data_IF_745127615656
#
_entry.id   IF_745127615656
#
_cell.length_a   1.000
_cell.length_b   1.000
_cell.length_c   1.000
_cell.angle_alpha   90.00
_cell.angle_beta   90.00
_cell.angle_gamma   90.00
#
_symmetry.space_group_name_H-M   'P 1'
#
loop_
_entity.id
_entity.type
_entity.pdbx_description
1 polymer ?
#
# COMPACT_ATOMS: atom_id res chain seq x y z
N UNK A 1 1.77 8.91 8.82
CA UNK A 1 2.18 7.54 7.80
C UNK A 1 3.18 8.43 6.52
N UNK A 2 2.25 9.45 5.90
CA UNK A 2 2.97 10.68 4.85
C UNK A 2 4.25 11.21 5.19
N UNK A 3 4.09 12.17 5.65
CA UNK A 3 5.21 12.31 6.45
C UNK A 3 6.49 11.88 6.57
N UNK A 4 6.14 10.46 7.49
CA UNK A 4 7.23 9.39 7.22
C UNK A 4 8.05 9.18 6.27
N UNK A 5 6.64 8.88 5.43
CA UNK A 5 7.14 8.18 3.64
C UNK A 5 8.36 9.54 3.22
N UNK A 6 7.50 10.50 3.18
CA UNK A 6 8.66 11.83 2.56
C UNK A 6 9.95 12.10 3.41
N UNK A 7 9.97 11.75 4.67
CA UNK A 7 10.92 11.94 4.86
C UNK A 7 12.13 11.29 4.92
N UNK A 8 11.82 9.56 4.68
CA UNK A 8 12.95 8.30 4.23
C UNK A 8 12.80 8.53 2.64
N UNK A 9 12.05 9.15 1.75
CA UNK A 9 12.66 9.17 0.88
C UNK A 9 13.57 10.02 0.62
N UNK A 10 13.49 11.28 1.36
CA UNK A 10 14.64 12.45 1.27
C UNK A 10 16.12 11.84 1.12
N UNK A 11 16.19 11.11 2.42
CA UNK A 11 17.32 10.31 2.81
C UNK A 11 17.70 9.10 2.29
N UNK A 12 16.84 8.52 0.86
CA UNK A 12 17.43 8.30 -0.51
C UNK A 12 18.11 8.75 -1.25
N UNK A 13 17.02 9.97 -1.40
CA UNK A 13 17.57 10.62 -2.43
C UNK A 13 19.29 11.12 -2.36
N UNK A 14 19.09 11.50 -1.04
CA UNK A 14 20.43 12.36 -0.37
C UNK A 14 21.73 10.54 -0.73
N UNK A 15 21.20 9.63 -0.16
CA UNK A 15 22.42 8.18 -0.02
C UNK A 15 22.86 8.38 -1.87
N UNK A 16 21.66 8.27 -2.42
CA UNK A 16 21.86 8.19 -3.88
C UNK A 16 23.23 9.19 -4.81
N UNK A 17 22.51 10.46 -4.51
CA UNK A 17 23.78 11.62 -4.22
C UNK A 17 25.18 11.85 -3.98
N UNK A 18 25.46 11.09 -2.77
CA UNK A 18 26.52 10.72 -1.91
C UNK A 18 27.12 9.30 -2.30
N UNK A 19 26.46 8.78 -3.49
CA UNK A 19 27.39 7.27 -3.51
C UNK A 19 26.95 6.48 -2.27
N UNK A 20 26.72 6.12 -1.65
CA UNK A 20 26.07 5.60 -0.12
C UNK A 20 25.46 4.42 -0.85
N UNK A 21 24.40 4.39 -1.41
CA UNK A 21 23.82 3.04 -2.30
C UNK A 21 24.04 3.11 -3.22
N UNK A 22 24.28 2.24 -4.57
CA UNK A 22 23.62 1.96 -5.34
C UNK A 22 22.79 2.61 -6.62
N UNK A 23 23.21 2.70 -7.72
CA UNK A 23 22.06 2.90 -8.78
C UNK A 23 20.89 1.69 -8.92
N UNK A 24 21.60 0.58 -8.73
CA UNK A 24 20.96 -0.85 -9.13
C UNK A 24 20.29 -1.35 -7.67
N UNK A 25 20.29 -1.05 -6.87
CA UNK A 25 20.17 -1.59 -5.09
C UNK A 25 18.67 -1.37 -5.28
N UNK A 26 18.21 -2.06 -4.75
CA UNK A 26 16.81 -2.56 -4.79
C UNK A 26 16.52 -1.00 -3.16
N UNK A 27 15.58 -0.55 -2.78
CA UNK A 27 15.62 0.50 -2.16
C UNK A 27 14.01 0.80 -1.17
N UNK A 28 14.38 0.18 0.00
CA UNK A 28 12.67 -0.25 0.52
C UNK A 28 12.59 0.87 1.37
N UNK A 29 11.73 1.35 1.85
CA UNK A 29 11.27 2.23 2.93
C UNK A 29 10.27 1.18 4.22
N UNK A 30 10.92 0.72 5.26
CA UNK A 30 10.35 0.69 6.46
C UNK A 30 9.63 1.84 7.26
N UNK A 31 8.40 1.18 7.56
CA UNK A 31 7.55 2.28 8.57
C UNK A 31 6.87 1.35 9.61
N UNK A 32 7.00 1.74 11.00
CA UNK A 32 6.79 1.51 12.29
C UNK A 32 5.44 1.59 12.49
N UNK A 33 4.20 0.77 12.35
CA UNK A 33 2.78 1.47 13.07
C UNK A 33 2.80 0.97 14.53
N UNK A 34 3.79 0.59 15.10
CA UNK A 34 3.76 -0.20 16.50
C UNK A 34 2.77 0.60 17.41
N UNK A 35 2.79 1.73 17.57
CA UNK A 35 2.02 3.04 18.21
C UNK A 35 0.38 3.03 17.58
N UNK A 36 -0.05 2.40 17.16
CA UNK A 36 -1.16 2.65 16.56
C UNK A 36 -2.24 1.89 16.93
N UNK A 37 -2.17 1.13 18.20
CA UNK A 37 -2.70 0.52 19.47
C UNK A 37 -3.53 -0.81 18.65
N UNK A 38 -4.96 -1.31 19.28
CA UNK A 38 -5.52 -2.36 19.02
C UNK A 38 -5.62 -2.63 17.51
N UNK A 39 -4.60 -4.05 17.04
CA UNK A 39 -4.94 -4.88 15.89
C UNK A 39 -6.70 -4.71 15.34
N UNK A 40 -6.91 -4.09 14.32
CA UNK A 40 -7.92 -3.56 13.67
C UNK A 40 -7.89 -4.49 12.39
N UNK A 41 -8.64 -4.95 11.82
CA UNK A 41 -8.69 -5.52 9.98
C UNK A 41 -9.34 -4.33 9.29
N UNK A 42 -8.41 -4.11 8.80
CA UNK A 42 -8.21 -2.81 7.93
C UNK A 42 -8.58 -3.03 6.20
N UNK A 43 -9.74 -2.65 5.93
CA UNK A 43 -10.03 -3.20 4.73
C UNK A 43 -10.60 -1.54 3.96
N UNK A 44 -9.15 -0.86 3.19
CA UNK A 44 -8.00 -1.54 2.60
C UNK A 44 -6.70 -1.19 3.74
N UNK A 45 -5.95 -1.63 3.67
CA UNK A 45 -5.12 -1.02 5.32
C UNK A 45 -4.56 -0.27 4.41
N UNK A 46 -3.97 0.48 6.14
CA UNK A 46 -4.42 2.01 6.30
C UNK A 46 -2.60 2.31 5.27
N UNK A 47 -1.44 1.89 5.12
CA UNK A 47 -0.59 1.73 3.92
C UNK A 47 -0.74 1.46 2.48
N UNK A 48 -1.71 1.60 2.38
CA UNK A 48 -2.60 1.21 0.82
C UNK A 48 -3.47 3.10 0.63
N UNK A 49 -3.80 3.22 1.81
CA UNK A 49 -4.42 4.63 1.59
C UNK A 49 -3.30 5.62 1.84
N UNK A 50 -2.37 5.50 2.16
CA UNK A 50 -1.06 6.82 2.50
C UNK A 50 -0.37 6.92 1.05
N UNK A 51 -0.25 5.64 0.16
CA UNK A 51 0.10 5.17 -0.63
C UNK A 51 -0.33 5.84 -2.29
N UNK A 52 -1.65 5.71 -2.21
CA UNK A 52 -2.45 5.31 -3.37
C UNK A 52 -4.33 6.63 -2.94
N UNK A 53 -4.79 7.37 -4.02
CA UNK A 53 -5.75 8.06 -3.76
C UNK A 53 -7.05 7.37 -3.10
N UNK A 54 -6.81 6.28 -2.18
CA UNK A 54 -7.72 5.67 -1.71
C UNK A 54 -8.78 6.71 -0.83
N UNK A 55 -10.23 7.14 -1.07
CA UNK A 55 -10.90 7.64 -0.35
C UNK A 55 -12.00 7.00 0.34
N UNK A 56 -13.15 7.24 0.73
CA UNK A 56 -14.06 6.06 1.82
C UNK A 56 -14.75 5.39 0.52
N UNK A 57 -15.37 4.01 1.05
CA UNK A 57 -15.79 3.54 0.75
C UNK A 57 -17.31 3.76 -0.15
N UNK A 58 -17.85 2.86 -0.98
CA UNK A 58 -19.06 3.78 -1.66
C UNK A 58 -19.56 2.06 -1.96
N UNK A 59 -20.81 1.85 -1.91
CA UNK A 59 -21.49 0.53 -2.84
C UNK A 59 -22.69 1.20 -3.81
N UNK A 60 -22.84 0.62 -5.07
CA UNK A 60 -24.12 1.18 -5.65
C UNK A 60 -25.00 -0.25 -5.28
N UNK A 61 -26.17 0.27 -5.51
CA UNK A 61 -27.44 -0.42 -4.79
C UNK A 61 -28.61 -0.35 -5.93
N UNK A 62 -28.91 -1.39 -7.21
CA UNK A 62 -30.08 -1.22 -7.89
C UNK A 62 -31.15 -1.11 -7.13
N UNK A 63 -32.15 -0.20 -7.17
CA UNK A 63 -33.58 0.22 -6.56
C UNK A 63 -34.64 -1.12 -7.06
N UNK A 64 -34.34 -1.51 -8.39
CA UNK A 64 -35.59 -2.48 -8.45
C UNK A 64 -35.23 -3.87 -7.76
N UNK A 65 -34.05 -4.36 -7.96
CA UNK A 65 -33.26 -5.46 -7.18
C UNK A 65 -32.83 -5.62 -5.94
N UNK A 66 -32.38 -4.34 -4.97
CA UNK A 66 -31.85 -4.59 -4.09
C UNK A 66 -30.39 -5.42 -3.94
N UNK A 67 -30.18 -5.20 -4.89
CA UNK A 67 -28.67 -6.11 -5.04
C UNK A 67 -27.60 -5.43 -5.16
N UNK A 68 -26.41 -5.17 -4.81
CA UNK A 68 -25.02 -4.42 -4.92
C UNK A 68 -24.68 -5.01 -6.39
N UNK A 69 -24.74 -3.57 -7.43
CA UNK A 69 -23.98 -3.69 -8.85
C UNK A 69 -23.02 -3.11 -9.12
N UNK A 70 -22.66 -2.21 -7.63
CA UNK A 70 -20.43 -2.28 -7.89
C UNK A 70 -20.38 -1.66 -6.24
N UNK A 71 -18.85 -1.66 -5.91
CA UNK A 71 -18.33 -1.24 -4.66
C UNK A 71 -17.00 -1.06 -5.48
N UNK A 72 -16.66 0.56 -4.35
CA UNK A 72 -15.41 0.43 -4.62
C UNK A 72 -15.27 1.25 -3.38
N UNK A 73 -13.98 2.72 -3.92
CA UNK A 73 -13.29 3.76 -3.05
C UNK A 73 -13.41 4.84 -4.18
N UNK A 74 -13.64 5.99 -3.44
CA UNK A 74 -13.83 7.31 -4.11
C UNK A 74 -11.96 7.65 -4.15
N UNK A 75 -12.07 8.38 -5.06
CA UNK A 75 -10.73 9.09 -5.21
C UNK A 75 -10.32 10.02 -4.45
N UNK A 76 -9.72 9.84 -3.26
CA UNK A 76 -8.83 11.05 -2.73
C UNK A 76 -7.50 10.92 -2.68
N UNK A 77 -7.08 12.12 -3.58
CA UNK A 77 -5.80 12.07 -3.68
C UNK A 77 -4.64 13.11 -2.89
N UNK A 78 -5.97 13.65 -1.77
CA UNK A 78 -5.46 14.83 -0.85
C UNK A 78 -6.07 14.24 0.28
N UNK A 79 -5.59 14.56 1.75
CA UNK A 79 -5.93 14.78 2.97
C UNK A 79 -5.67 16.04 3.38
N UNK A 80 -6.77 16.43 4.27
CA UNK A 80 -6.44 18.05 4.91
C UNK A 80 -5.72 17.36 6.14
N UNK A 81 -4.73 17.65 6.55
CA UNK A 81 -4.15 18.12 7.41
C UNK A 81 -3.83 19.12 8.21
N UNK A 82 -3.99 19.82 9.48
CA UNK A 82 -3.60 20.77 10.30
C UNK A 82 -3.86 22.02 8.93
N UNK A 83 -4.85 22.27 7.91
CA UNK A 83 -4.97 22.96 7.51
C UNK A 83 -4.01 23.26 6.07
N UNK A 84 -3.21 21.86 5.66
CA UNK A 84 -2.58 21.74 4.58
C UNK A 84 -2.93 20.55 3.77
N UNK A 85 -2.84 20.60 2.77
CA UNK A 85 -3.41 19.05 2.21
C UNK A 85 -1.89 18.29 2.20
N UNK A 86 -2.12 17.25 2.19
CA UNK A 86 -1.20 15.87 2.60
C UNK A 86 -1.79 15.15 0.93
N UNK A 87 -0.52 14.89 -0.13
CA UNK A 87 -0.76 14.31 -1.23
C UNK A 87 -0.63 12.92 -0.96
N UNK A 88 -1.16 11.84 -1.39
CA UNK A 88 -1.43 10.06 -1.30
C UNK A 88 -1.15 9.89 -2.48
N UNK A 89 -0.34 10.12 -3.61
CA UNK A 89 -0.51 9.80 -4.72
C UNK A 89 1.08 9.54 -4.73
N UNK A 90 1.73 8.98 -3.64
CA UNK A 90 3.31 8.69 -3.94
C UNK A 90 3.34 7.15 -5.24
N UNK A 91 2.89 6.65 -5.07
CA UNK A 91 3.08 5.26 -5.86
C UNK A 91 2.39 5.06 -7.04
N UNK A 92 1.51 6.39 -7.54
CA UNK A 92 1.00 7.03 -9.21
C UNK A 92 2.21 8.04 -9.86
N UNK A 93 3.07 8.49 -8.77
CA UNK A 93 3.93 9.74 -9.30
C UNK A 93 5.18 9.12 -9.55
N UNK A 94 5.93 9.69 -10.81
CA UNK A 94 7.32 9.12 -11.34
C UNK A 94 8.40 9.11 -10.02
N UNK A 95 8.06 10.41 -9.54
CA UNK A 95 9.19 11.36 -8.37
C UNK A 95 9.47 10.19 -7.54
N UNK A 96 8.72 9.03 -7.28
CA UNK A 96 9.00 8.28 -6.35
C UNK A 96 9.41 6.75 -7.14
N UNK A 97 10.20 7.02 -8.05
CA UNK A 97 10.47 5.81 -9.20
C UNK A 97 11.62 5.33 -8.52
N UNK A 98 12.46 6.12 -7.52
CA UNK A 98 13.58 5.63 -6.92
C UNK A 98 13.60 5.02 -5.84
N UNK A 99 12.08 4.08 -5.38
CA UNK A 99 11.84 3.37 -3.95
C UNK A 99 10.98 2.48 -4.56
N UNK A 100 11.90 1.31 -4.30
CA UNK A 100 11.26 -0.26 -4.89
C UNK A 100 9.65 -0.96 -3.77
N UNK A 101 9.60 0.31 -3.00
CA UNK A 101 8.33 -0.40 -2.09
C UNK A 101 8.20 0.18 -0.71
N UNK A 102 7.52 0.25 -0.08
CA UNK A 102 7.11 0.05 1.21
C UNK A 102 6.88 -1.30 2.22
N UNK A 103 7.89 -1.45 3.26
CA UNK A 103 7.33 -2.43 4.01
C UNK A 103 6.42 -1.67 5.48
N UNK A 104 5.84 -2.61 5.66
CA UNK A 104 4.84 -1.56 6.65
C UNK A 104 4.51 -2.62 7.79
N UNK A 105 5.34 -2.12 8.98
CA UNK A 105 5.01 -3.48 10.48
C UNK A 105 3.85 -2.90 11.32
N UNK A 106 3.52 -3.80 11.94
CA UNK A 106 2.59 -3.16 13.16
C UNK A 106 2.72 -4.15 14.44
N UNK A 107 3.95 -5.06 14.01
CA UNK A 107 5.08 -5.70 15.22
C UNK A 107 5.06 -4.66 16.26
N UNK A 108 4.61 -5.08 17.29
CA UNK A 108 4.62 -4.48 19.01
C UNK A 108 4.90 -5.34 20.01
N UNK A 109 5.46 -5.23 21.44
CA UNK A 109 5.74 -6.26 22.08
C UNK A 109 4.34 -6.78 22.29
N UNK A 110 3.20 -6.27 22.36
CA UNK A 110 1.92 -7.19 22.49
C UNK A 110 1.21 -8.28 21.59
N UNK A 111 2.30 -8.24 20.44
CA UNK A 111 1.57 -9.12 19.15
C UNK A 111 2.89 -9.85 19.18
N UNK A 112 4.45 -9.60 19.46
CA UNK A 112 5.46 -10.76 19.09
C UNK A 112 5.30 -11.83 18.87
N UNK A 113 4.73 -12.68 19.93
CA UNK A 113 4.46 -13.96 20.12
C UNK A 113 3.22 -14.50 19.45
N UNK A 114 2.42 -13.61 18.33
CA UNK A 114 1.41 -14.33 17.40
C UNK A 114 1.90 -14.90 16.42
N UNK A 115 1.63 -16.20 15.91
CA UNK A 115 1.93 -16.84 14.67
C UNK A 115 1.82 -15.74 13.73
N UNK A 116 0.69 -15.02 13.12
CA UNK A 116 1.21 -14.08 12.28
C UNK A 116 1.94 -12.71 12.63
N UNK A 117 2.56 -12.63 11.88
CA UNK A 117 3.31 -11.08 11.67
C UNK A 117 2.62 -9.98 11.12
N UNK A 118 2.23 -9.08 11.46
CA UNK A 118 1.35 -8.12 10.77
C UNK A 118 2.52 -6.73 10.07
N UNK A 119 2.89 -7.95 8.87
CA UNK A 119 3.96 -7.05 8.08
C UNK A 119 3.17 -6.90 6.95
N UNK A 120 2.80 -6.07 6.34
CA UNK A 120 2.51 -5.84 5.05
C UNK A 120 3.49 -5.11 3.91
N UNK A 121 4.18 -5.62 2.79
CA UNK A 121 4.51 -4.92 1.65
C UNK A 121 3.78 -4.66 0.89
N UNK A 122 4.19 -3.39 0.29
CA UNK A 122 3.65 -2.57 -0.79
C UNK A 122 4.65 -2.36 -2.16
N UNK A 123 4.02 -3.04 -3.53
CA UNK A 123 5.12 -2.62 -4.52
C UNK A 123 5.35 -1.33 -4.65
N UNK A 124 5.40 -0.62 -5.30
CA UNK A 124 5.82 0.80 -6.61
C UNK A 124 5.82 -0.15 -7.76
N UNK A 125 4.75 0.29 -8.43
CA UNK A 125 4.04 0.14 -9.63
C UNK A 125 5.42 0.69 -10.66
N UNK A 126 5.93 1.89 -10.35
CA UNK A 126 6.86 2.55 -11.20
C UNK A 126 8.36 3.10 -10.90
N UNK A 127 8.29 1.63 -9.96
CA UNK A 127 10.13 1.50 -9.77
C UNK A 127 11.03 1.43 -10.13
N UNK A 128 12.18 2.03 -10.37
CA UNK A 128 13.47 1.69 -11.27
C UNK A 128 13.68 0.72 -11.05
N UNK A 129 14.06 0.12 -9.73
CA UNK A 129 14.47 -1.51 -9.35
C UNK A 129 13.18 -1.72 -8.74
N UNK A 130 12.54 -2.87 -9.39
CA UNK A 130 11.59 -3.24 -8.69
C UNK A 130 11.96 -4.56 -7.24
N UNK A 131 11.46 -4.74 -6.47
CA UNK A 131 11.62 -6.07 -5.80
C UNK A 131 11.05 -7.41 -6.54
N UNK A 132 11.91 -7.92 -6.27
CA UNK A 132 10.99 -9.28 -7.22
C UNK A 132 9.84 -10.12 -6.20
N UNK A 133 8.77 -10.13 -6.35
CA UNK A 133 7.63 -10.37 -5.81
C UNK A 133 7.48 -12.06 -4.95
N UNK A 134 7.31 -12.05 -3.88
CA UNK A 134 7.32 -13.32 -3.10
C UNK A 134 8.69 -13.36 -2.15
N UNK A 135 9.55 -11.89 -2.29
CA UNK A 135 10.74 -12.26 -1.75
C UNK A 135 11.04 -11.94 -0.49
N UNK A 136 9.79 -12.03 0.34
CA UNK A 136 10.13 -11.60 1.35
C UNK A 136 9.13 -12.44 2.65
N UNK A 137 9.11 -12.64 3.96
CA UNK A 137 7.97 -13.01 4.54
C UNK A 137 7.21 -12.27 5.60
N UNK A 138 6.45 -11.73 4.46
CA UNK A 138 5.62 -11.20 4.89
C UNK A 138 4.37 -11.62 4.83
N UNK A 139 3.13 -11.06 5.80
CA UNK A 139 1.70 -11.41 5.76
C UNK A 139 0.85 -11.26 4.44
N UNK A 140 1.27 -9.67 4.10
CA UNK A 140 0.54 -9.26 3.17
C UNK A 140 1.16 -8.59 1.72
N UNK A 141 1.28 -9.37 0.63
CA UNK A 141 1.82 -8.26 -0.51
C UNK A 141 1.37 -7.46 -1.98
N UNK A 142 1.05 -6.46 -2.06
CA UNK A 142 0.18 -5.54 -2.70
C UNK A 142 0.99 -5.48 -3.56
N UNK A 143 1.15 -5.75 -4.38
CA UNK A 143 1.10 -5.58 -6.59
C UNK A 143 0.13 -4.30 -6.75
N UNK A 144 0.65 -3.32 -7.78
CA UNK A 144 -0.40 -2.22 -8.27
C UNK A 144 -0.24 -2.42 -9.64
N UNK A 145 -1.61 -3.10 -10.18
CA UNK A 145 -1.42 -2.87 -11.81
C UNK A 145 -2.46 -1.72 -12.12
N UNK A 146 -1.79 -0.67 -13.18
CA UNK A 146 -1.93 0.25 -13.70
C UNK A 146 -2.48 0.19 -14.77
N UNK A 147 -3.64 0.21 -15.38
CA UNK A 147 -4.05 0.30 -16.96
C UNK A 147 -4.89 1.68 -17.34
N UNK A 148 -4.09 2.45 -18.05
CA UNK A 148 -4.51 3.31 -18.36
C UNK A 148 -5.07 4.61 -16.59
N UNK A 149 -5.81 5.12 -16.98
CA UNK A 149 -6.46 6.26 -15.77
C UNK A 149 -6.42 5.40 -14.57
N UNK A 150 -6.67 3.99 -14.63
CA UNK A 150 -7.37 2.73 -13.83
C UNK A 150 -6.16 2.28 -13.24
N UNK A 151 -6.25 2.08 -11.73
CA UNK A 151 -5.47 1.10 -10.88
C UNK A 151 -6.03 0.41 -10.18
N UNK A 152 -5.22 -0.84 -9.90
CA UNK A 152 -5.85 -2.11 -8.82
C UNK A 152 -4.91 -2.24 -7.99
N UNK A 153 -4.80 -2.18 -6.81
CA UNK A 153 -3.76 -2.96 -5.65
C UNK A 153 -4.38 -4.10 -5.28
N UNK A 154 -3.62 -5.21 -5.74
CA UNK A 154 -4.11 -6.79 -5.37
C UNK A 154 -2.71 -7.26 -4.11
N UNK A 155 -3.34 -8.17 -3.57
CA UNK A 155 -3.05 -8.79 -2.57
C UNK A 155 -2.52 -9.90 -3.31
N UNK A 156 -1.32 -10.64 -3.33
CA UNK A 156 -0.79 -11.59 -4.05
C UNK A 156 -0.48 -12.55 -3.23
N UNK A 157 -0.70 -12.25 -1.67
CA UNK A 157 -0.12 -13.43 -0.61
C UNK A 157 -1.78 -13.60 -0.03
N UNK A 158 -3.08 -13.29 -0.61
CA UNK A 158 -4.80 -13.58 0.07
C UNK A 158 -4.80 -14.89 -0.72
N UNK A 159 -5.21 -15.76 0.17
CA UNK A 159 -5.87 -16.96 -0.31
C UNK A 159 -6.67 -16.53 -1.79
N UNK A 160 -6.52 -17.36 -2.84
CA UNK A 160 -7.26 -17.28 -4.33
C UNK A 160 -8.27 -18.04 -3.52
N UNK A 161 -9.81 -17.05 -3.69
CA UNK A 161 -11.18 -17.78 -3.59
C UNK A 161 -11.68 -18.12 -5.13
N UNK A 162 -11.45 -19.44 -4.75
CA UNK A 162 -11.81 -20.34 -6.24
C UNK A 162 -13.57 -19.73 -6.25
N UNK A 163 -13.78 -19.26 -7.21
CA UNK A 163 -15.17 -19.01 -6.97
C UNK A 163 -15.85 -20.36 -8.10
N UNK A 164 -16.07 -21.49 -7.70
CA UNK A 164 -16.26 -22.43 -7.86
C UNK A 164 -17.48 -22.09 -8.68
N UNK A 165 -17.25 -22.03 -10.20
CA UNK A 165 -18.54 -22.38 -11.27
C UNK A 165 -18.88 -23.28 -11.11
N UNK A 166 -20.48 -23.50 -9.68
CA UNK A 166 -21.27 -24.48 -9.83
C UNK A 166 -22.34 -24.12 -9.37
N UNK A 167 -22.95 -23.47 -10.57
CA UNK A 167 -24.49 -23.32 -10.73
C UNK A 167 -25.19 -23.35 -11.80
N UNK A 168 -24.88 -23.84 -12.96
CA UNK A 168 -25.54 -23.05 -14.20
C UNK A 168 -26.90 -24.56 -14.40
#
# INVERSE_FOLDING_TARGET
MTSAFWTKFKVIKKYLKEGNIGADDVRLIAISASRFGVYVPEKPPLILTSLFPIGDAYITIDRATDEIVEEGFHASPEIARQGKPVERTAFLNPLFSDVSGVLWSRVSLGNLSRKTRPLTYVHNPLATRPLQQRFGVWDREFVTVIDGEHWKAIDILAPQVEMNQADV
#
